data_IF_197917323491
#
_entry.id   IF_197917323491
#
_cell.length_a   1.000
_cell.length_b   1.000
_cell.length_c   1.000
_cell.angle_alpha   90.00
_cell.angle_beta   90.00
_cell.angle_gamma   90.00
#
_symmetry.space_group_name_H-M   'P 1'
#
loop_
_entity.id
_entity.type
_entity.pdbx_description
1 polymer ?
#
# COMPACT_ATOMS: atom_id res chain seq x y z
N UNK A 1 1.66 7.71 -15.38
CA UNK A 1 0.45 7.87 -15.82
C UNK A 1 -0.22 8.73 -14.77
N UNK A 2 -0.70 9.88 -15.38
CA UNK A 2 -1.65 11.30 -14.55
C UNK A 2 -2.34 11.07 -13.15
N UNK A 3 -3.00 10.03 -13.35
CA UNK A 3 -3.77 9.30 -11.97
C UNK A 3 -3.12 8.88 -10.94
N UNK A 4 -1.78 8.53 -11.00
CA UNK A 4 -0.84 7.69 -10.48
C UNK A 4 -0.41 9.32 -9.62
N UNK A 5 -0.12 10.25 -9.78
CA UNK A 5 0.54 11.66 -9.33
C UNK A 5 -0.57 11.84 -8.37
N UNK A 6 -2.07 11.84 -8.02
CA UNK A 6 -2.74 12.53 -7.20
C UNK A 6 -2.10 11.45 -5.25
N UNK A 7 -2.17 9.97 -5.85
CA UNK A 7 -2.16 8.93 -4.92
C UNK A 7 -0.74 8.92 -4.23
N UNK A 8 0.35 9.12 -4.99
CA UNK A 8 1.88 8.72 -4.91
C UNK A 8 2.35 9.61 -3.63
N UNK A 9 2.32 10.93 -3.92
CA UNK A 9 2.22 11.97 -2.24
C UNK A 9 1.56 11.29 -1.41
N UNK A 10 0.76 10.68 -1.23
CA UNK A 10 -0.02 10.46 -0.18
C UNK A 10 0.13 9.19 0.61
N UNK A 11 0.60 8.75 0.01
CA UNK A 11 0.99 6.82 0.32
C UNK A 11 2.13 6.94 0.98
N UNK A 12 3.37 8.31 1.34
CA UNK A 12 4.06 8.57 2.22
C UNK A 12 3.94 9.58 3.38
N UNK A 13 2.61 9.46 3.71
CA UNK A 13 2.27 11.00 4.21
C UNK A 13 1.66 9.98 5.64
N UNK A 14 1.81 10.28 6.91
CA UNK A 14 1.39 10.20 7.69
C UNK A 14 -0.73 10.18 7.61
N UNK A 15 -1.52 9.34 7.85
CA UNK A 15 -2.96 9.49 7.66
C UNK A 15 -3.55 10.89 8.34
N UNK A 16 -4.41 11.72 7.94
CA UNK A 16 -4.59 12.70 8.83
C UNK A 16 -5.66 11.79 10.24
N UNK A 17 -5.72 12.52 10.99
CA UNK A 17 -7.15 12.15 11.79
C UNK A 17 -8.00 13.03 11.89
N UNK A 18 -9.71 12.56 10.53
CA UNK A 18 -10.18 13.60 9.87
C UNK A 18 -11.40 13.68 11.48
N UNK A 19 -11.20 13.25 12.52
CA UNK A 19 -11.72 13.68 13.50
C UNK A 19 -11.38 14.55 14.79
N UNK A 20 -10.20 15.00 14.48
CA UNK A 20 -9.34 15.63 15.32
C UNK A 20 -9.46 17.18 14.74
N UNK A 21 -9.48 18.20 15.89
CA UNK A 21 -9.62 19.91 15.57
C UNK A 21 -8.33 20.41 15.93
N UNK A 22 -6.74 19.43 15.88
CA UNK A 22 -6.12 19.56 15.70
C UNK A 22 -5.31 20.54 14.47
N UNK A 23 -5.20 21.83 14.30
CA UNK A 23 -4.82 22.71 13.38
C UNK A 23 -3.74 22.01 12.47
N UNK A 24 -2.96 20.74 12.90
CA UNK A 24 -2.02 20.69 12.15
C UNK A 24 -2.30 19.36 11.19
N UNK A 25 -3.58 18.51 11.83
CA UNK A 25 -4.30 17.57 11.19
C UNK A 25 -5.14 17.85 9.87
N UNK A 26 -6.16 19.20 10.56
CA UNK A 26 -6.70 20.12 9.50
C UNK A 26 -5.71 20.18 8.14
N UNK A 27 -5.09 20.84 8.84
CA UNK A 27 -3.92 21.49 7.06
C UNK A 27 -3.11 20.57 6.45
N UNK A 28 -3.17 19.16 6.93
CA UNK A 28 -3.65 17.67 6.34
C UNK A 28 -4.19 17.49 5.48
N UNK A 29 -5.48 17.78 5.97
CA UNK A 29 -6.81 17.63 5.05
C UNK A 29 -7.02 18.00 4.17
N UNK A 30 -6.82 19.77 4.39
CA UNK A 30 -6.47 20.45 3.73
C UNK A 30 -5.97 20.26 2.57
N UNK A 31 -4.23 20.11 2.67
CA UNK A 31 -3.50 19.84 1.75
C UNK A 31 -3.75 18.64 0.38
N UNK A 32 -4.65 17.80 1.08
CA UNK A 32 -5.46 16.52 0.16
C UNK A 32 -6.50 17.28 -0.71
N UNK A 33 -7.52 17.91 0.12
CA UNK A 33 -8.34 18.44 -0.61
C UNK A 33 -8.05 19.50 -1.70
N UNK A 34 -7.12 20.16 -1.22
CA UNK A 34 -6.47 21.38 -2.57
C UNK A 34 -6.01 20.58 -3.44
N UNK A 35 -5.02 19.32 -3.53
CA UNK A 35 -4.49 18.76 -4.30
C UNK A 35 -5.77 17.77 -5.20
N UNK A 36 -7.18 17.60 -4.55
CA UNK A 36 -8.43 16.65 -5.43
C UNK A 36 -8.54 17.83 -5.81
N UNK A 37 -9.20 18.73 -5.74
CA UNK A 37 -9.33 19.97 -6.93
C UNK A 37 -8.55 20.50 -7.56
N UNK A 38 -7.36 20.10 -7.46
CA UNK A 38 -6.13 20.60 -8.41
C UNK A 38 -6.25 19.85 -9.76
N UNK A 39 -6.92 18.61 -9.80
CA UNK A 39 -7.29 17.46 -10.55
C UNK A 39 -8.53 18.08 -11.08
N UNK A 40 -8.24 17.63 -13.12
CA UNK A 40 -9.73 18.04 -14.16
C UNK A 40 -10.70 17.22 -13.51
N UNK A 41 -11.51 17.29 -14.20
CA UNK A 41 -13.33 17.18 -13.75
C UNK A 41 -12.97 15.17 -14.25
N UNK A 42 -12.13 14.68 -14.73
CA UNK A 42 -12.34 13.31 -15.46
C UNK A 42 -11.45 12.80 -14.48
N UNK A 43 -10.18 13.52 -14.22
CA UNK A 43 -9.20 12.81 -13.54
C UNK A 43 -10.19 12.76 -11.61
N UNK A 44 -10.79 13.48 -11.46
CA UNK A 44 -11.45 13.46 -10.09
C UNK A 44 -12.83 12.53 -9.76
N UNK A 45 -13.41 12.07 -11.17
CA UNK A 45 -14.04 11.68 -11.42
C UNK A 45 -13.76 9.68 -11.27
N UNK A 46 -12.72 9.86 -11.78
CA UNK A 46 -12.13 8.36 -12.15
C UNK A 46 -11.26 8.49 -10.55
N UNK A 47 -10.67 9.13 -10.22
CA UNK A 47 -10.09 8.91 -8.94
C UNK A 47 -11.73 8.70 -7.58
N UNK A 48 -12.30 9.46 -7.57
CA UNK A 48 -13.74 8.39 -6.63
C UNK A 48 -14.45 7.19 -7.19
N UNK A 49 -14.17 7.02 -8.51
CA UNK A 49 -14.56 5.75 -8.80
C UNK A 49 -13.19 4.56 -8.42
N UNK A 50 -11.83 5.00 -8.47
CA UNK A 50 -11.05 4.04 -7.73
C UNK A 50 -11.10 3.76 -6.49
N UNK A 51 -11.58 4.57 -5.50
CA UNK A 51 -11.39 4.95 -4.31
C UNK A 51 -12.54 4.08 -3.42
N UNK A 52 -14.10 4.01 -4.26
CA UNK A 52 -15.21 3.47 -3.80
C UNK A 52 -15.75 2.35 -4.57
N UNK A 53 -15.48 2.15 -5.84
CA UNK A 53 -15.75 0.99 -6.82
C UNK A 53 -14.75 -0.20 -6.33
N UNK A 54 -15.42 -1.43 -6.77
CA UNK A 54 -14.60 -2.34 -6.76
C UNK A 54 -14.25 -3.11 -8.10
N UNK A 55 -13.12 -4.09 -8.05
CA UNK A 55 -12.13 -3.69 -9.22
C UNK A 55 -12.92 -4.43 -10.66
N UNK A 56 -14.18 -5.06 -10.04
CA UNK A 56 -14.80 -5.54 -10.99
C UNK A 56 -15.49 -4.45 -11.58
N UNK A 57 -16.41 -3.91 -11.10
CA UNK A 57 -17.34 -2.85 -11.96
C UNK A 57 -16.60 -1.57 -12.35
N UNK A 58 -15.22 -1.18 -11.96
CA UNK A 58 -14.44 -0.38 -12.35
C UNK A 58 -14.13 -1.20 -13.95
N UNK A 59 -13.34 -2.45 -14.43
CA UNK A 59 -13.45 -3.11 -15.38
C UNK A 59 -14.35 -3.73 -16.22
N UNK A 60 -15.49 -3.29 -15.59
CA UNK A 60 -17.03 -3.49 -16.32
C UNK A 60 -16.99 -2.21 -17.43
N UNK A 61 -16.54 -1.29 -17.04
CA UNK A 61 -16.36 0.23 -17.58
C UNK A 61 -16.04 0.00 -19.23
N UNK A 62 -14.82 -1.06 -18.90
CA UNK A 62 -14.25 -1.09 -20.61
C UNK A 62 -14.16 -2.36 -21.09
N UNK A 63 -14.67 -3.70 -20.34
CA UNK A 63 -14.23 -4.70 -20.74
C UNK A 63 -15.53 -5.78 -20.51
N UNK A 64 -16.16 -6.20 -21.90
CA UNK A 64 -17.56 -7.10 -21.76
C UNK A 64 -17.08 -8.83 -21.44
N UNK A 65 -15.90 -9.03 -21.44
CA UNK A 65 -15.73 -10.39 -21.42
C UNK A 65 -15.10 -10.80 -19.84
N UNK A 66 -16.28 -11.52 -19.13
CA UNK A 66 -15.91 -12.26 -17.99
C UNK A 66 -14.81 -13.01 -17.21
N UNK A 67 -14.07 -13.71 -18.64
CA UNK A 67 -12.83 -14.35 -18.47
C UNK A 67 -11.37 -13.07 -18.26
N UNK A 68 -11.60 -11.70 -19.18
CA UNK A 68 -10.74 -10.97 -18.75
C UNK A 68 -10.95 -10.04 -17.53
N UNK A 69 -12.38 -10.10 -17.07
CA UNK A 69 -12.19 -9.12 -15.67
C UNK A 69 -12.02 -10.39 -14.83
N UNK A 70 -12.05 -11.35 -14.56
CA UNK A 70 -11.42 -12.20 -13.60
C UNK A 70 -10.05 -12.10 -13.43
N UNK A 71 -9.15 -12.10 -14.68
CA UNK A 71 -7.92 -12.12 -14.51
C UNK A 71 -7.26 -10.98 -13.82
N UNK A 72 -8.21 -9.65 -14.57
CA UNK A 72 -7.55 -8.42 -13.90
C UNK A 72 -7.85 -8.03 -12.53
N UNK A 73 -8.92 -8.62 -12.07
CA UNK A 73 -9.63 -8.11 -11.15
C UNK A 73 -8.50 -8.99 -10.04
N UNK A 74 -8.04 -10.21 -10.02
CA UNK A 74 -7.29 -10.88 -9.42
C UNK A 74 -6.25 -9.40 -8.80
N UNK A 75 -5.32 -8.74 -9.56
CA UNK A 75 -4.48 -7.51 -8.85
C UNK A 75 -5.14 -6.46 -8.15
N UNK A 76 -6.56 -6.30 -8.19
CA UNK A 76 -7.29 -5.98 -7.68
C UNK A 76 -7.04 -6.61 -6.10
N UNK A 77 -7.05 -7.16 -5.36
CA UNK A 77 -7.05 -8.03 -4.55
C UNK A 77 -5.63 -8.69 -3.85
N UNK A 78 -4.93 -8.48 -4.43
CA UNK A 78 -3.40 -8.82 -3.90
C UNK A 78 -2.85 -8.45 -2.82
N UNK A 79 -2.86 -8.67 -1.55
CA UNK A 79 -2.45 -8.24 -0.22
C UNK A 79 -3.39 -8.01 0.81
N UNK A 80 -4.45 -8.43 0.27
CA UNK A 80 -6.02 -7.54 0.96
C UNK A 80 -6.52 -8.59 1.66
N UNK A 81 -7.68 -8.74 2.45
CA UNK A 81 -8.72 -9.72 2.47
C UNK A 81 -9.92 -9.57 1.76
N UNK A 82 -9.85 -9.27 1.08
CA UNK A 82 -11.11 -7.98 0.41
C UNK A 82 -11.38 -9.37 -1.58
N UNK A 83 -12.40 -9.25 -1.54
CA UNK A 83 -12.56 -10.14 -2.98
C UNK A 83 -13.25 -9.28 -3.80
N UNK A 84 -12.79 -9.66 -5.10
CA UNK A 84 -12.85 -8.74 -6.34
C UNK A 84 -14.30 -7.78 -6.64
N UNK A 85 -15.08 -8.61 -5.74
CA UNK A 85 -16.44 -7.54 -5.93
C UNK A 85 -16.40 -6.34 -4.26
N UNK A 86 -15.42 -6.23 -3.45
CA UNK A 86 -15.44 -5.54 -2.58
C UNK A 86 -15.35 -4.39 -2.69
N UNK A 87 -15.96 -2.89 -2.56
CA UNK A 87 -15.65 -0.97 -2.81
C UNK A 87 -13.88 -1.11 -2.21
N UNK A 88 -13.47 -0.13 -3.08
CA UNK A 88 -12.19 -0.04 -2.82
C UNK A 88 -11.09 -0.66 -3.55
N UNK A 89 -11.61 -2.21 -3.85
CA UNK A 89 -10.68 -3.02 -4.33
C UNK A 89 -9.82 -2.33 -6.15
N UNK A 90 -10.85 -1.71 -6.51
CA UNK A 90 -10.52 -0.72 -7.73
C UNK A 90 -8.95 0.21 -7.29
N UNK A 91 -8.90 0.91 -6.28
CA UNK A 91 -7.85 1.25 -5.82
C UNK A 91 -6.38 0.50 -5.62
N UNK A 92 -6.64 -0.74 -5.73
CA UNK A 92 -5.68 -1.82 -5.54
C UNK A 92 -4.88 -2.03 -6.41
N UNK A 93 -5.97 -2.10 -8.05
CA UNK A 93 -5.56 -2.35 -9.16
C UNK A 93 -4.48 -1.12 -9.60
N UNK A 94 -4.71 0.10 -9.18
CA UNK A 94 -3.85 1.49 -9.56
C UNK A 94 -2.79 1.36 -8.67
N UNK A 95 -3.16 0.94 -7.72
CA UNK A 95 -1.55 0.55 -6.69
C UNK A 95 -0.47 -0.24 -7.05
N UNK A 96 -1.48 -1.64 -7.67
CA UNK A 96 -0.23 -2.35 -8.20
C UNK A 96 0.29 -1.64 -9.59
N UNK A 97 -0.36 -1.17 -9.85
CA UNK A 97 0.22 -0.26 -11.27
C UNK A 97 1.33 0.97 -11.23
N UNK A 98 1.09 1.54 -9.95
CA UNK A 98 1.71 2.72 -9.83
C UNK A 98 3.17 1.45 -9.06
N UNK A 99 3.42 0.57 -8.41
CA UNK A 99 5.06 0.28 -8.36
C UNK A 99 5.79 0.22 -9.16
N UNK A 100 6.69 0.60 -8.75
CA UNK A 100 8.26 0.93 -10.12
C UNK A 100 9.65 0.11 -9.64
N UNK A 101 10.21 -0.11 -10.50
CA UNK A 101 11.55 -0.80 -9.85
C UNK A 101 12.55 0.01 -11.12
N UNK A 102 13.54 0.77 -10.33
CA UNK A 102 14.16 1.51 -11.29
C UNK A 102 13.78 2.21 -12.43
N UNK A 103 12.14 2.72 -12.08
CA UNK A 103 12.01 3.34 -13.67
C UNK A 103 11.14 2.50 -14.19
N UNK A 104 11.13 1.48 -14.16
CA UNK A 104 10.16 0.18 -14.96
C UNK A 104 8.93 -0.12 -14.32
N UNK A 105 7.66 0.69 -14.36
CA UNK A 105 6.52 -0.16 -13.77
C UNK A 105 5.83 -0.84 -13.96
N UNK A 106 5.36 -1.54 -12.96
CA UNK A 106 4.53 -2.65 -13.17
C UNK A 106 5.73 -4.09 -12.73
N UNK A 107 6.98 -3.81 -12.85
CA UNK A 107 7.93 -4.15 -12.50
C UNK A 107 8.39 -4.92 -10.94
N UNK A 108 8.46 -6.33 -10.63
CA UNK A 108 8.83 -6.93 -9.89
C UNK A 108 10.10 -7.81 -9.77
N UNK A 109 11.29 -7.98 -8.39
CA UNK A 109 11.61 -8.22 -8.40
C UNK A 109 11.85 -9.15 -7.24
N UNK A 110 13.14 -10.20 -7.97
CA UNK A 110 13.64 -11.18 -6.71
C UNK A 110 14.56 -10.88 -5.90
N UNK A 111 15.04 -10.94 -4.61
CA UNK A 111 15.84 -11.28 -3.82
C UNK A 111 17.14 -11.85 -4.36
N UNK A 112 18.17 -11.67 -4.96
CA UNK A 112 19.29 -12.65 -5.19
C UNK A 112 19.41 -13.47 -3.74
N UNK A 113 19.76 -14.69 -4.38
CA UNK A 113 19.67 -15.68 -3.08
C UNK A 113 18.64 -16.21 -2.59
N UNK A 114 17.37 -15.55 -2.89
CA UNK A 114 15.52 -15.97 -2.82
C UNK A 114 15.49 -14.69 -0.91
N UNK A 115 14.39 -15.29 -0.85
CA UNK A 115 14.11 -14.71 0.71
C UNK A 115 14.75 -15.09 1.75
N UNK A 116 15.77 -15.90 1.88
CA UNK A 116 16.55 -15.98 3.01
C UNK A 116 17.76 -15.12 3.32
N UNK A 117 18.00 -14.65 1.70
CA UNK A 117 18.85 -13.58 1.35
C UNK A 117 18.61 -12.26 2.51
N UNK A 118 17.26 -11.45 2.36
CA UNK A 118 17.12 -10.86 3.67
C UNK A 118 17.53 -10.83 4.90
N UNK A 119 16.74 -11.88 5.41
CA UNK A 119 17.13 -12.26 6.74
C UNK A 119 18.53 -12.74 7.32
N UNK A 120 19.04 -12.54 6.55
CA UNK A 120 20.57 -13.11 6.16
C UNK A 120 21.44 -11.46 6.33
N UNK A 121 21.40 -10.71 4.84
CA UNK A 121 21.66 -9.22 5.60
C UNK A 121 21.37 -8.70 6.33
N UNK A 122 19.81 -8.47 7.03
CA UNK A 122 19.52 -8.39 8.53
C UNK A 122 20.19 -8.23 9.65
N UNK A 123 20.38 -9.92 9.83
CA UNK A 123 21.71 -10.58 10.62
C UNK A 123 22.42 -10.02 10.40
N UNK A 124 23.19 -10.06 9.25
CA UNK A 124 24.85 -9.40 9.41
C UNK A 124 24.72 -8.02 9.15
N UNK A 125 23.71 -6.79 8.95
CA UNK A 125 23.70 -5.37 9.55
C UNK A 125 23.82 -5.58 11.30
N UNK A 126 23.05 -6.11 11.70
CA UNK A 126 23.05 -6.28 13.22
C UNK A 126 23.91 -6.68 14.19
N UNK A 127 24.67 -7.79 12.99
CA UNK A 127 25.89 -8.41 13.82
C UNK A 127 27.45 -6.82 14.10
N UNK A 128 27.19 -6.03 12.73
CA UNK A 128 28.36 -5.19 12.51
C UNK A 128 27.83 -4.15 13.50
N UNK A 129 26.35 -3.82 13.81
CA UNK A 129 26.44 -3.16 15.17
C UNK A 129 26.48 -3.58 16.59
N UNK A 130 26.77 -5.18 16.52
CA UNK A 130 27.33 -5.43 17.70
C UNK A 130 26.20 -6.27 18.16
N UNK A 131 25.25 -6.48 17.72
CA UNK A 131 24.56 -7.44 18.34
C UNK A 131 24.47 -9.19 18.16
N UNK A 132 24.76 -9.60 19.38
CA UNK A 132 24.59 -10.95 19.40
C UNK A 132 23.38 -11.43 19.22
N UNK A 133 23.22 -12.61 17.59
CA UNK A 133 21.79 -13.66 17.56
C UNK A 133 22.19 -14.88 18.21
N UNK A 134 21.33 -14.70 18.71
CA UNK A 134 21.21 -16.41 19.67
C UNK A 134 20.07 -17.20 18.98
N UNK A 135 20.35 -17.98 18.40
CA UNK A 135 19.42 -18.84 17.16
C UNK A 135 18.83 -20.03 18.25
N UNK A 136 18.02 -20.92 18.13
CA UNK A 136 17.40 -22.06 18.95
C UNK A 136 17.09 -21.99 20.44
N UNK A 137 17.03 -20.71 20.95
CA UNK A 137 16.48 -20.62 22.08
C UNK A 137 15.07 -20.06 22.38
N UNK A 138 14.16 -20.78 22.58
CA UNK A 138 13.38 -20.63 23.04
C UNK A 138 12.85 -19.62 23.91
N UNK A 139 12.00 -19.10 24.03
CA UNK A 139 11.92 -17.28 25.02
C UNK A 139 11.03 -18.14 26.32
N UNK A 140 10.99 -18.64 27.27
CA UNK A 140 10.33 -19.35 28.37
C UNK A 140 9.10 -18.44 29.27
N UNK A 141 10.04 -17.02 28.97
CA UNK A 141 9.15 -15.94 29.98
C UNK A 141 9.37 -14.46 29.56
N UNK A 142 8.42 -13.33 29.05
CA UNK A 142 8.88 -12.41 29.15
C UNK A 142 8.55 -11.84 30.34
N UNK A 143 9.18 -10.81 30.65
CA UNK A 143 9.14 -10.30 32.21
C UNK A 143 8.65 -8.83 31.39
N UNK A 144 7.21 -8.52 32.32
CA UNK A 144 6.91 -7.57 32.39
C UNK A 144 7.05 -6.73 33.95
N UNK A 145 6.83 -5.36 33.76
CA UNK A 145 6.79 -4.33 35.23
C UNK A 145 6.16 -3.24 34.80
N UNK A 146 4.98 -2.56 35.54
CA UNK A 146 4.18 -1.53 35.57
C UNK A 146 3.97 -1.45 33.66
N UNK A 147 3.43 -2.27 33.36
CA UNK A 147 3.03 -2.17 31.75
C UNK A 147 4.06 -2.05 30.84
N UNK A 148 5.32 -2.32 31.29
CA UNK A 148 6.31 -2.53 30.40
C UNK A 148 7.28 -3.67 30.14
N UNK A 149 7.98 -3.94 29.50
CA UNK A 149 8.58 -4.48 29.46
C UNK A 149 10.36 -3.90 28.38
N UNK A 150 11.46 -4.47 28.75
CA UNK A 150 12.86 -4.19 28.78
C UNK A 150 14.01 -5.63 27.81
#
# INVERSE_FOLDING_TARGET
VEMARFVKPILNMTPPDPMSLDPRELMKLLFIGRRFRALNDVDRYNQVQLMTMSAVDFLDQWFETDVLKATMSASGIIGTFLGVRSPGTAYVLLHHYMGEIDGAFRSWGFARGGTGAISDAIASAAREAGVEIRVRSPVARIRVKDGHTT
#
